data_IF_443885699064
#
_entry.id   IF_443885699064
#
_cell.length_a   1.000
_cell.length_b   1.000
_cell.length_c   1.000
_cell.angle_alpha   90.00
_cell.angle_beta   90.00
_cell.angle_gamma   90.00
#
_symmetry.space_group_name_H-M   'P 1'
#
loop_
_entity.id
_entity.type
_entity.pdbx_description
1 polymer ?
#
# COMPACT_ATOMS: atom_id res chain seq x y z
N UNK A 1 10.96 -8.72 -12.16
CA UNK A 1 11.11 -9.15 -13.01
C UNK A 1 9.72 -10.15 -14.04
N UNK A 2 9.70 -10.77 -13.28
CA UNK A 2 8.54 -12.35 -14.17
C UNK A 2 7.64 -11.29 -14.65
N UNK A 3 6.76 -10.51 -13.84
CA UNK A 3 5.67 -9.36 -14.18
C UNK A 3 6.35 -8.64 -15.33
N UNK A 4 7.51 -8.46 -15.63
CA UNK A 4 7.95 -7.07 -16.60
C UNK A 4 8.25 -8.21 -17.92
N UNK A 5 7.69 -9.59 -17.90
CA UNK A 5 8.49 -9.90 -19.05
C UNK A 5 6.81 -10.50 -19.75
N UNK A 6 5.68 -10.51 -18.51
CA UNK A 6 3.98 -10.50 -19.61
C UNK A 6 3.94 -9.78 -20.45
N UNK A 7 4.45 -8.45 -19.84
CA UNK A 7 3.97 -7.33 -20.76
C UNK A 7 3.13 -5.99 -19.87
N UNK A 8 2.34 -6.65 -18.48
CA UNK A 8 2.17 -5.83 -17.87
C UNK A 8 2.56 -4.30 -17.52
N UNK A 9 1.59 -3.45 -17.42
CA UNK A 9 2.20 -2.11 -16.88
C UNK A 9 2.24 -1.99 -15.55
N UNK A 10 1.58 -2.69 -14.50
CA UNK A 10 2.17 -2.28 -13.10
C UNK A 10 1.70 -3.68 -12.56
N UNK A 11 2.43 -3.33 -11.00
CA UNK A 11 2.13 -4.60 -10.26
C UNK A 11 1.42 -4.43 -8.88
N UNK A 12 1.01 -4.98 -8.20
CA UNK A 12 0.12 -4.60 -7.03
C UNK A 12 1.19 -5.58 -5.69
N UNK A 13 1.74 -4.50 -4.98
CA UNK A 13 2.04 -5.04 -3.75
C UNK A 13 1.19 -6.12 -2.48
N UNK A 14 1.40 -7.37 -2.49
CA UNK A 14 0.86 -7.94 -1.20
C UNK A 14 0.81 -7.28 0.22
N UNK A 15 -0.10 -6.25 0.84
CA UNK A 15 0.43 -5.69 2.07
C UNK A 15 -0.10 -6.29 2.75
N UNK A 16 -0.24 -7.65 3.27
CA UNK A 16 -0.87 -8.56 4.47
C UNK A 16 -0.06 -8.39 5.73
N UNK A 17 1.12 -8.87 4.95
CA UNK A 17 2.35 -9.28 6.27
C UNK A 17 3.25 -8.09 6.23
N UNK A 18 3.20 -6.98 6.23
CA UNK A 18 3.55 -5.81 6.59
C UNK A 18 2.46 -5.34 7.49
N UNK A 19 1.49 -5.65 7.05
CA UNK A 19 0.03 -4.70 8.15
C UNK A 19 0.27 -5.60 9.50
N UNK A 20 0.57 -7.19 9.72
CA UNK A 20 0.47 -7.57 10.99
C UNK A 20 1.65 -7.69 11.41
N UNK A 21 2.71 -7.24 10.80
CA UNK A 21 3.72 -6.57 11.85
C UNK A 21 4.15 -5.32 12.00
N UNK A 22 3.50 -4.16 11.23
CA UNK A 22 3.76 -2.73 11.76
C UNK A 22 3.54 -2.55 12.43
N UNK A 23 2.60 -3.06 13.85
CA UNK A 23 2.69 -2.30 14.91
C UNK A 23 3.94 -2.96 15.96
N UNK A 24 4.28 -3.99 15.53
CA UNK A 24 5.81 -4.14 16.09
C UNK A 24 7.18 -3.84 15.55
N UNK A 25 7.48 -4.00 14.72
CA UNK A 25 8.54 -3.57 13.90
C UNK A 25 8.17 -3.13 12.66
N UNK A 26 7.63 -1.78 12.26
CA UNK A 26 7.57 -1.06 11.19
C UNK A 26 8.40 -1.07 9.96
N UNK A 27 9.47 -0.55 10.19
CA UNK A 27 10.58 -0.55 9.33
C UNK A 27 11.17 -1.54 9.17
N UNK A 28 11.53 -2.79 9.41
CA UNK A 28 11.23 -4.05 9.06
C UNK A 28 10.28 -4.57 8.60
N UNK A 29 8.81 -4.87 8.34
CA UNK A 29 8.23 -5.09 7.83
C UNK A 29 8.13 -4.42 6.46
N UNK A 30 7.99 -3.25 6.67
CA UNK A 30 8.44 -2.24 5.19
C UNK A 30 9.69 -3.16 4.10
N UNK A 31 10.71 -3.41 4.95
CA UNK A 31 11.52 -3.50 4.29
C UNK A 31 11.95 -4.73 2.99
N UNK A 32 11.06 -5.35 2.68
CA UNK A 32 10.78 -6.44 1.24
C UNK A 32 10.35 -5.44 0.94
N UNK A 33 9.34 -4.67 0.85
CA UNK A 33 8.02 -3.78 -0.06
C UNK A 33 9.07 -2.73 -0.61
N UNK A 34 10.10 -2.00 -0.02
CA UNK A 34 11.22 -1.01 -0.57
C UNK A 34 11.58 -1.81 -1.36
N UNK A 35 12.38 -2.74 -1.19
CA UNK A 35 13.40 -3.64 -2.17
C UNK A 35 12.08 -3.88 -3.53
N UNK A 36 10.94 -4.51 -3.11
CA UNK A 36 10.09 -5.20 -4.34
C UNK A 36 9.92 -3.70 -5.11
N UNK A 37 9.39 -3.11 -4.36
CA UNK A 37 9.22 -1.39 -5.34
C UNK A 37 10.80 -0.94 -6.23
N UNK A 38 12.08 -0.92 -5.91
CA UNK A 38 13.33 -0.52 -6.61
C UNK A 38 13.04 -1.34 -8.27
N UNK A 39 12.59 -2.59 -7.62
CA UNK A 39 12.81 -3.66 -8.66
C UNK A 39 11.74 -3.68 -10.02
N UNK A 40 10.19 -3.32 -9.30
CA UNK A 40 9.31 -2.99 -10.49
C UNK A 40 10.02 -1.95 -10.97
N UNK A 41 10.24 -0.47 -10.07
CA UNK A 41 10.73 0.57 -11.07
C UNK A 41 11.92 0.69 -12.17
N UNK A 42 12.82 -0.25 -11.98
CA UNK A 42 13.97 -0.63 -12.64
C UNK A 42 13.57 -1.82 -14.18
N UNK A 43 12.47 -2.08 -14.09
CA UNK A 43 11.54 -2.40 -15.00
C UNK A 43 10.60 -1.88 -15.77
N UNK A 44 10.86 0.01 -15.14
CA UNK A 44 9.13 0.71 -15.43
C UNK A 44 7.86 0.02 -15.50
N UNK A 45 7.65 -0.74 -14.46
CA UNK A 45 6.64 -1.15 -14.15
C UNK A 45 5.76 0.13 -13.11
N UNK A 46 5.02 0.33 -13.12
CA UNK A 46 3.63 1.18 -12.10
C UNK A 46 4.13 0.48 -10.82
N UNK A 47 3.86 0.95 -9.59
CA UNK A 47 3.13 0.29 -8.25
C UNK A 47 2.00 0.92 -7.93
N UNK A 48 1.23 -0.44 -7.87
CA UNK A 48 0.13 0.16 -6.36
C UNK A 48 0.39 -1.10 -5.35
N UNK A 49 -0.46 -0.97 -4.26
CA UNK A 49 -0.19 -1.72 -3.25
C UNK A 49 -1.72 -1.94 -2.42
N UNK A 50 -2.17 -2.83 -1.57
CA UNK A 50 -3.37 -3.29 -1.13
C UNK A 50 -3.06 -4.32 -0.36
N UNK A 51 -4.22 -5.01 0.31
CA UNK A 51 -4.55 -5.83 1.47
C UNK A 51 -3.92 -5.53 2.51
N UNK A 52 -4.93 -5.33 3.27
CA UNK A 52 -4.98 -4.77 5.06
C UNK A 52 -3.93 -3.38 5.62
N UNK A 53 -4.17 -2.44 4.54
CA UNK A 53 -4.24 -0.98 4.52
C UNK A 53 -4.98 -0.72 5.21
N UNK A 54 -4.62 -0.28 6.28
CA UNK A 54 -5.69 0.84 7.15
C UNK A 54 -5.34 2.16 7.27
N UNK A 55 -5.93 3.25 7.66
CA UNK A 55 -5.39 4.57 7.90
C UNK A 55 -4.43 4.83 9.31
N UNK A 56 -3.86 3.92 9.56
CA UNK A 56 -3.09 4.06 10.47
C UNK A 56 -1.43 3.75 10.11
N UNK A 57 -1.52 2.71 9.24
CA UNK A 57 -0.09 1.66 9.02
C UNK A 57 -0.25 2.40 7.48
N UNK A 58 -1.41 2.91 6.62
CA UNK A 58 -1.22 3.70 5.29
C UNK A 58 -0.12 4.81 5.22
N UNK A 59 0.05 6.08 6.41
CA UNK A 59 1.27 6.62 5.92
C UNK A 59 2.15 6.82 5.95
N UNK A 60 2.75 5.27 6.91
CA UNK A 60 4.24 5.06 6.78
C UNK A 60 4.46 3.82 5.25
N UNK A 61 3.66 3.53 5.02
CA UNK A 61 3.76 2.98 4.05
C UNK A 61 3.66 3.44 2.89
N UNK A 62 3.17 4.40 2.34
CA UNK A 62 3.09 5.69 1.38
C UNK A 62 4.19 6.24 1.12
N UNK A 63 4.54 6.54 2.58
CA UNK A 63 6.03 7.57 2.43
C UNK A 63 7.59 6.43 2.32
N UNK A 64 7.55 5.51 2.40
CA UNK A 64 8.44 4.31 2.52
C UNK A 64 8.55 3.75 0.99
N UNK A 65 7.51 3.81 0.30
CA UNK A 65 7.38 3.16 -1.16
C UNK A 65 7.15 4.04 -2.46
N UNK A 66 8.85 4.62 -2.67
CA UNK A 66 9.29 5.40 -3.82
C UNK A 66 8.35 4.94 -5.19
N UNK A 67 7.67 5.61 -5.74
CA UNK A 67 6.82 5.42 -7.08
C UNK A 67 5.62 4.94 -6.97
N UNK A 68 5.15 4.82 -5.59
CA UNK A 68 3.49 4.14 -5.33
C UNK A 68 2.78 5.24 -6.24
N UNK A 69 2.05 4.33 -6.87
CA UNK A 69 1.14 5.24 -7.97
C UNK A 69 -0.33 5.24 -7.36
N UNK A 70 -0.74 4.12 -6.50
CA UNK A 70 -1.67 3.63 -6.20
C UNK A 70 -2.56 2.96 -5.32
N UNK A 71 -3.18 2.96 -4.69
CA UNK A 71 -3.88 2.04 -3.29
C UNK A 71 -5.00 1.87 -3.49
N UNK A 72 -5.30 -0.11 -3.27
CA UNK A 72 -6.70 -0.40 -3.34
C UNK A 72 -7.13 -0.67 -1.54
N UNK A 73 -7.70 -0.01 -0.91
CA UNK A 73 -8.42 -0.35 -0.16
C UNK A 73 -9.65 -0.69 -0.04
N UNK A 74 -10.26 -1.67 0.43
CA UNK A 74 -11.60 -2.16 1.03
C UNK A 74 -11.71 -2.18 2.52
N UNK A 75 -11.38 -3.79 2.71
CA UNK A 75 -12.54 -4.18 4.17
C UNK A 75 -11.72 -3.07 5.34
N UNK A 76 -10.85 -2.68 5.46
CA UNK A 76 -10.42 -1.29 6.76
C UNK A 76 -11.08 -0.03 6.53
N UNK A 77 -11.21 0.15 5.04
CA UNK A 77 -12.19 1.74 4.92
C UNK A 77 -13.72 1.76 5.33
N UNK A 78 -14.30 -0.03 4.86
CA UNK A 78 -16.03 -0.56 5.08
C UNK A 78 -15.85 -0.42 6.59
N UNK A 79 -14.92 -0.76 7.13
CA UNK A 79 -15.06 -1.26 8.44
C UNK A 79 -15.00 0.54 9.54
N UNK A 80 -14.20 1.31 9.12
CA UNK A 80 -14.63 2.43 9.54
C UNK A 80 -15.56 3.24 9.22
N UNK A 81 -16.12 3.30 8.17
CA UNK A 81 -17.13 3.60 7.17
C UNK A 81 -18.53 3.30 8.00
N UNK A 82 -18.68 2.16 8.86
CA UNK A 82 -19.74 1.72 9.25
C UNK A 82 -20.03 2.78 10.66
N UNK A 83 -18.75 3.11 11.28
CA UNK A 83 -18.84 4.09 12.76
C UNK A 83 -18.98 5.53 11.99
N UNK A 84 -17.82 6.38 11.32
CA UNK A 84 -17.71 7.62 10.88
C UNK A 84 -18.72 7.55 9.34
N UNK A 85 -19.11 7.39 8.87
CA UNK A 85 -19.91 7.39 7.24
C UNK A 85 -18.88 7.13 6.30
N UNK A 86 -19.42 6.64 5.33
CA UNK A 86 -18.40 6.84 4.20
C UNK A 86 -17.46 8.25 3.30
N UNK A 87 -18.59 8.93 3.55
CA UNK A 87 -17.58 9.95 2.76
C UNK A 87 -16.70 10.46 3.66
N UNK A 88 -16.97 10.73 5.33
CA UNK A 88 -15.84 11.18 5.95
C UNK A 88 -14.57 10.07 5.87
N UNK A 89 -14.43 8.79 6.16
CA UNK A 89 -13.72 7.76 5.41
C UNK A 89 -12.72 8.19 4.62
N UNK A 90 -13.39 8.12 3.75
CA UNK A 90 -13.06 8.54 2.16
C UNK A 90 -11.82 9.72 2.52
N UNK A 91 -12.61 10.73 2.70
CA UNK A 91 -11.13 11.78 2.97
C UNK A 91 -10.09 11.82 4.18
N UNK A 92 -10.08 10.73 5.32
CA UNK A 92 -9.21 10.49 6.06
C UNK A 92 -8.30 9.31 5.40
N UNK A 93 -8.56 8.63 4.48
CA UNK A 93 -7.75 7.49 3.74
C UNK A 93 -6.79 8.68 3.02
N UNK A 94 -8.04 9.53 2.13
CA UNK A 94 -6.56 10.39 1.09
C UNK A 94 -6.47 11.39 1.59
N UNK A 95 -6.45 11.78 3.60
CA UNK A 95 -5.73 12.28 4.33
C UNK A 95 -4.17 11.79 4.64
N UNK A 96 -4.71 10.73 4.57
CA UNK A 96 -3.36 9.43 5.42
C UNK A 96 -2.43 9.11 4.09
N UNK A 97 -2.34 9.80 2.93
CA UNK A 97 -1.89 9.73 1.71
C UNK A 97 -1.07 10.85 1.50
N UNK A 98 -1.11 12.13 2.63
CA UNK A 98 -0.78 13.16 2.43
C UNK A 98 0.95 13.55 3.11
#
# INVERSE_FOLDING_TARGET
AAAAATGTDRIELYTEDYARQFQAEKDAAVAPYIKAAEMALKHNLGINAGHDLDRFNLPFFSKSIHGLLEVSIGHALIADALYLGLENTIQLYKRALR
#
